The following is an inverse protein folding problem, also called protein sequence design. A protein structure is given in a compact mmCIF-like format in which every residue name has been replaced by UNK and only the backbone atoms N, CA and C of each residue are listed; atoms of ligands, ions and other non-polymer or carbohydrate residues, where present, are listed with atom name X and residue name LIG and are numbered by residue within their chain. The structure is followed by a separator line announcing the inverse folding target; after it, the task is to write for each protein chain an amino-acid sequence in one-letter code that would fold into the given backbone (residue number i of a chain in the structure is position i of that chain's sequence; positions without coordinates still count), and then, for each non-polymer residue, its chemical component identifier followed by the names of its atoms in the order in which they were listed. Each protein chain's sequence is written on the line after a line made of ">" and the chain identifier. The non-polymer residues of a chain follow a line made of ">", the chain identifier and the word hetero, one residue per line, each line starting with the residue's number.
data_IF_376756172890
#
_entry.id   IF_376756172890
#
_cell.length_a   1.000
_cell.length_b   1.000
_cell.length_c   1.000
_cell.angle_alpha   90.00
_cell.angle_beta   90.00
_cell.angle_gamma   90.00
#
_symmetry.space_group_name_H-M   'P 1'
#
loop_
_entity.id
_entity.type
_entity.pdbx_description
1 polymer ?
#
# COMPACT_ATOMS: atom_id res chain seq x y z
N UNK A 1 25.09 25.52 19.37
CA UNK A 1 24.74 24.70 19.54
C UNK A 1 23.61 24.48 18.81
N UNK A 2 23.70 23.87 17.45
CA UNK A 2 22.22 23.49 16.50
C UNK A 2 21.44 23.24 17.33
N UNK A 3 20.05 23.65 17.59
CA UNK A 3 18.61 22.89 17.68
C UNK A 3 18.22 21.76 16.81
N UNK A 4 18.37 20.43 17.70
CA UNK A 4 17.80 20.05 16.86
C UNK A 4 16.15 19.78 16.22
N UNK A 5 15.99 19.37 15.22
CA UNK A 5 14.76 19.58 14.08
C UNK A 5 13.69 19.46 14.69
N UNK A 6 12.66 20.51 14.71
CA UNK A 6 11.14 20.34 15.35
C UNK A 6 10.34 18.66 15.22
N UNK A 7 10.91 18.14 14.18
CA UNK A 7 10.39 16.70 14.31
C UNK A 7 10.78 16.02 15.08
N UNK A 8 12.21 16.04 15.41
CA UNK A 8 12.88 14.88 16.29
C UNK A 8 12.68 15.40 17.91
N UNK A 9 12.03 16.56 17.99
CA UNK A 9 12.18 17.38 19.40
C UNK A 9 10.18 16.64 19.58
N UNK A 10 9.11 16.51 19.01
CA UNK A 10 8.12 16.47 18.72
C UNK A 10 8.01 14.22 19.36
N UNK A 11 9.04 13.75 18.38
CA UNK A 11 9.46 12.26 18.61
C UNK A 11 9.66 12.11 20.08
N UNK A 12 11.18 12.78 20.28
CA UNK A 12 11.74 12.33 21.54
C UNK A 12 10.66 12.98 22.53
N UNK A 13 9.57 14.02 22.70
CA UNK A 13 8.85 14.55 23.70
C UNK A 13 8.07 13.17 23.90
N UNK A 14 7.29 12.83 22.95
CA UNK A 14 6.51 11.37 22.66
C UNK A 14 6.87 10.44 23.29
N UNK A 15 8.13 10.14 22.95
CA UNK A 15 9.09 9.05 23.87
C UNK A 15 8.70 9.21 24.90
N UNK A 16 9.37 10.48 25.68
CA UNK A 16 9.46 10.66 27.17
C UNK A 16 8.59 10.31 27.87
N UNK A 17 7.28 10.84 27.64
CA UNK A 17 5.87 10.99 27.53
C UNK A 17 5.41 9.31 28.27
N UNK A 18 5.77 8.61 27.79
CA UNK A 18 5.59 7.41 27.64
C UNK A 18 6.74 6.39 28.29
N UNK A 19 7.69 6.85 28.94
CA UNK A 19 9.12 6.05 29.05
C UNK A 19 9.67 5.48 28.57
N UNK A 20 9.63 5.83 27.10
CA UNK A 20 10.29 5.32 25.96
C UNK A 20 11.72 5.58 25.80
N UNK A 21 12.45 4.84 25.30
CA UNK A 21 13.62 5.09 24.27
C UNK A 21 13.74 5.63 23.39
N UNK A 22 14.11 7.33 23.07
CA UNK A 22 13.95 7.58 21.83
C UNK A 22 15.37 7.29 20.80
N UNK A 23 16.51 7.63 21.52
CA UNK A 23 17.84 6.69 20.72
C UNK A 23 18.42 5.29 21.58
N UNK A 24 19.11 4.56 21.12
CA UNK A 24 18.05 3.94 20.28
C UNK A 24 16.86 3.86 19.91
N UNK A 25 15.91 4.07 19.13
CA UNK A 25 14.20 3.72 19.66
C UNK A 25 14.57 2.54 18.96
N UNK A 26 13.46 1.38 20.03
CA UNK A 26 13.10 0.32 19.32
C UNK A 26 12.43 0.14 18.13
N UNK A 27 12.31 -0.60 17.18
CA UNK A 27 11.88 -0.64 15.77
C UNK A 27 9.75 -0.31 15.99
N UNK A 28 9.98 -1.67 17.24
CA UNK A 28 8.28 -0.94 17.93
C UNK A 28 7.99 0.62 18.51
N UNK A 29 8.92 0.90 18.68
CA UNK A 29 8.48 2.30 19.57
C UNK A 29 8.13 3.37 18.05
N UNK A 30 9.43 2.88 17.05
CA UNK A 30 8.82 3.63 15.61
C UNK A 30 7.80 3.70 14.93
N UNK A 31 7.15 2.25 15.08
CA UNK A 31 6.03 1.98 14.43
C UNK A 31 4.76 2.41 15.11
N UNK A 32 5.14 2.53 16.22
CA UNK A 32 3.74 2.94 17.49
C UNK A 32 3.41 4.59 17.43
N UNK A 33 4.56 5.55 16.72
CA UNK A 33 5.23 6.32 16.67
C UNK A 33 4.06 7.20 15.38
N UNK A 34 4.77 5.62 14.22
CA UNK A 34 4.28 6.63 13.12
C UNK A 34 2.51 6.31 13.19
N UNK A 35 2.25 5.39 13.90
CA UNK A 35 0.22 5.27 14.26
C UNK A 35 -0.07 5.62 14.35
N UNK A 36 0.47 6.70 15.89
CA UNK A 36 0.01 7.84 16.53
C UNK A 36 -0.21 8.85 15.53
N UNK A 37 1.16 9.18 14.85
CA UNK A 37 1.25 10.61 13.64
C UNK A 37 -0.10 10.09 12.95
N UNK A 38 -0.08 8.79 12.13
CA UNK A 38 -1.19 8.76 10.88
C UNK A 38 -2.56 9.82 11.62
N UNK A 39 -3.00 8.91 13.07
CA UNK A 39 -4.41 9.93 13.92
C UNK A 39 -4.07 11.54 13.21
N UNK A 40 -3.06 12.15 13.45
CA UNK A 40 -2.99 13.48 14.05
C UNK A 40 -2.62 13.97 12.38
N UNK A 41 -1.97 13.77 11.63
CA UNK A 41 -1.29 14.49 10.79
C UNK A 41 -1.35 13.15 9.42
N UNK A 42 -0.71 14.57 8.18
CA UNK A 42 -1.01 14.04 6.41
C UNK A 42 0.06 13.17 6.18
N UNK A 43 -0.09 11.92 5.44
CA UNK A 43 0.76 11.40 5.30
C UNK A 43 2.50 11.78 4.80
N UNK A 44 2.57 12.88 4.12
CA UNK A 44 3.83 13.32 3.81
C UNK A 44 4.36 14.31 4.89
N UNK A 45 3.62 14.73 5.89
CA UNK A 45 4.46 14.56 7.30
C UNK A 45 5.16 13.54 8.11
N UNK A 46 4.12 11.97 8.32
CA UNK A 46 4.54 11.18 8.74
C UNK A 46 5.66 11.14 8.22
N UNK A 47 5.66 10.96 6.54
CA UNK A 47 7.46 10.12 6.08
C UNK A 47 8.25 11.28 6.80
N UNK A 48 8.09 12.68 6.46
CA UNK A 48 9.09 13.91 6.71
C UNK A 48 9.69 13.63 8.06
N UNK A 49 8.56 12.85 8.88
CA UNK A 49 9.34 12.71 10.74
C UNK A 49 9.79 11.61 10.67
N UNK A 50 9.72 10.37 9.74
CA UNK A 50 10.33 9.52 9.94
C UNK A 50 11.90 9.35 9.27
N UNK A 51 12.04 10.19 8.50
CA UNK A 51 13.24 10.62 8.14
C UNK A 51 14.00 11.85 8.63
N UNK A 52 13.40 12.62 9.56
CA UNK A 52 13.94 13.39 10.10
C UNK A 52 14.51 12.32 11.51
N UNK A 53 13.79 11.71 11.85
CA UNK A 53 14.46 10.16 12.71
C UNK A 53 15.44 9.52 12.79
N UNK A 54 15.34 8.66 11.88
CA UNK A 54 16.34 7.89 10.84
C UNK A 54 17.76 8.95 10.50
N UNK A 55 17.42 10.43 10.01
CA UNK A 55 18.51 11.24 10.15
C UNK A 55 19.44 11.25 11.51
N UNK A 56 18.39 11.44 12.77
CA UNK A 56 18.98 12.07 13.84
C UNK A 56 19.69 10.31 14.60
N UNK A 57 19.02 8.96 13.68
CA UNK A 57 19.55 7.94 14.60
C UNK A 57 21.18 7.44 14.20
N UNK A 58 21.58 8.16 12.51
CA UNK A 58 22.37 8.07 11.79
C UNK A 58 23.41 9.22 12.27
N UNK A 59 23.08 10.03 12.46
CA UNK A 59 24.16 11.47 12.68
C UNK A 59 24.37 11.24 14.67
N UNK A 60 24.28 10.29 15.20
CA UNK A 60 24.28 9.36 16.80
C UNK A 60 25.18 8.38 16.21
N UNK A 61 25.14 7.44 14.99
CA UNK A 61 26.10 6.16 14.69
C UNK A 61 25.24 4.98 15.16
N UNK A 62 24.11 5.35 15.42
CA UNK A 62 22.49 4.43 15.99
C UNK A 62 22.32 3.43 14.90
N UNK A 63 21.59 2.30 15.43
CA UNK A 63 20.95 1.49 14.03
C UNK A 63 19.72 2.33 13.69
N UNK A 64 19.89 2.31 12.35
CA UNK A 64 18.76 2.32 11.28
C UNK A 64 17.38 2.02 11.41
N UNK A 65 16.44 2.78 12.36
CA UNK A 65 15.00 2.17 12.66
C UNK A 65 14.07 1.85 11.64
N UNK A 66 14.35 2.98 10.29
CA UNK A 66 13.27 2.87 8.94
C UNK A 66 13.98 1.51 8.22
N UNK A 67 15.04 1.03 8.77
CA UNK A 67 15.76 -0.29 7.83
C UNK A 67 14.65 -1.50 8.06
N UNK A 68 13.74 -1.84 9.62
CA UNK A 68 13.00 -2.41 10.09
C UNK A 68 12.04 -2.74 9.44
N UNK A 69 11.58 -4.09 8.67
CA UNK A 69 10.75 -4.69 8.43
C UNK A 69 9.28 -4.45 8.88
N UNK A 70 9.09 -3.98 10.35
CA UNK A 70 8.17 -3.91 10.75
C UNK A 70 7.57 -2.13 10.64
N UNK A 71 8.46 -1.26 10.26
CA UNK A 71 8.58 0.11 10.57
C UNK A 71 8.07 0.28 8.88
N UNK A 72 8.81 -0.49 8.41
CA UNK A 72 8.21 -0.75 6.55
C UNK A 72 7.40 -0.98 6.45
N UNK A 73 6.36 -2.17 6.85
CA UNK A 73 5.33 -2.52 7.01
C UNK A 73 4.25 -1.53 7.57
N UNK A 74 4.75 -0.86 8.84
CA UNK A 74 3.63 -0.10 9.52
C UNK A 74 3.21 0.89 8.51
N UNK A 75 4.39 1.68 7.57
CA UNK A 75 4.42 2.82 6.60
C UNK A 75 3.23 2.54 5.39
N UNK A 76 3.41 1.30 4.93
CA UNK A 76 2.80 0.78 3.54
C UNK A 76 1.40 0.69 4.26
N UNK A 77 0.95 0.28 5.59
CA UNK A 77 -0.52 0.09 5.78
C UNK A 77 -1.13 1.66 6.35
N UNK A 78 0.03 2.56 6.29
CA UNK A 78 -0.68 3.82 6.44
C UNK A 78 -0.78 4.31 5.41
N UNK A 79 0.02 4.55 4.25
CA UNK A 79 0.00 4.73 2.85
C UNK A 79 -1.04 4.09 1.85
N UNK A 80 -1.55 2.68 2.43
CA UNK A 80 -2.82 2.11 2.20
C UNK A 80 -4.19 2.65 2.46
N UNK A 81 -4.03 3.05 4.13
CA UNK A 81 -5.36 3.47 4.39
C UNK A 81 -5.72 5.10 4.27
N UNK A 82 -4.19 5.69 3.86
CA UNK A 82 -4.44 7.03 3.10
C UNK A 82 -5.10 7.11 1.84
N UNK A 83 -4.83 6.11 0.89
CA UNK A 83 -5.36 6.31 -0.18
C UNK A 83 -6.53 5.95 -0.41
N UNK A 84 -7.24 4.51 0.45
CA UNK A 84 -8.67 4.47 0.65
C UNK A 84 -9.12 5.21 0.94
N UNK A 85 -8.85 6.15 2.02
CA UNK A 85 -9.76 7.49 2.63
C UNK A 85 -10.00 8.45 1.50
N UNK A 86 -8.79 8.60 0.55
CA UNK A 86 -9.26 9.50 -0.57
C UNK A 86 -10.25 8.92 -1.57
N UNK A 87 -10.29 7.18 -2.28
CA UNK A 87 -10.84 6.87 -3.01
C UNK A 87 -12.39 6.28 -2.81
N UNK A 88 -12.69 6.53 -1.26
CA UNK A 88 -14.14 6.47 -0.39
C UNK A 88 -15.37 7.54 -0.76
N UNK A 89 -14.25 8.52 -1.69
CA UNK A 89 -15.34 9.39 -2.56
C UNK A 89 -16.01 8.96 -3.63
N UNK A 90 -15.83 7.95 -3.79
CA UNK A 90 -15.93 7.29 -5.39
C UNK A 90 -16.75 5.66 -4.91
N UNK A 91 -16.66 5.11 -3.84
CA UNK A 91 -17.34 3.30 -3.93
C UNK A 91 -18.08 3.32 -4.76
N UNK A 92 -19.30 4.94 -4.98
CA UNK A 92 -20.24 4.05 -5.97
C UNK A 92 -20.16 5.18 -7.21
N UNK A 93 -20.02 5.37 -8.43
CA UNK A 93 -20.36 5.89 -9.59
C UNK A 93 -21.59 5.75 -9.84
N UNK A 94 -22.32 7.30 -10.64
CA UNK A 94 -23.39 7.42 -10.56
C UNK A 94 -24.03 6.13 -11.96
N UNK A 95 -22.54 6.41 -12.51
CA UNK A 95 -23.24 5.28 -13.77
C UNK A 95 -23.27 3.57 -12.94
N UNK A 96 -23.14 3.30 -11.85
CA UNK A 96 -23.46 2.00 -11.69
C UNK A 96 -25.21 1.70 -11.29
N UNK A 97 -25.61 2.77 -10.90
CA UNK A 97 -27.06 2.70 -10.71
C UNK A 97 -28.04 3.18 -11.98
N UNK A 98 -27.44 3.47 -13.18
CA UNK A 98 -27.97 3.52 -14.33
C UNK A 98 -28.27 2.42 -15.32
N UNK A 99 -27.41 1.47 -14.71
CA UNK A 99 -27.45 -0.01 -15.38
C UNK A 99 -28.39 -0.97 -14.90
N UNK A 100 -29.35 -0.61 -14.32
CA UNK A 100 -30.70 -1.55 -14.23
C UNK A 100 -32.14 -1.77 -14.59
N UNK A 101 -32.35 -0.71 -15.16
CA UNK A 101 -33.40 -0.37 -15.71
C UNK A 101 -33.82 -0.39 -17.54
N UNK A 102 -33.04 -0.88 -17.42
CA UNK A 102 -32.92 -0.96 -19.55
C UNK A 102 -32.86 -2.22 -19.93
N UNK A 103 -33.79 -2.80 -19.52
CA UNK A 103 -34.18 -4.46 -20.34
C UNK A 103 -35.55 -4.35 -20.52
N UNK A 104 -35.65 -3.51 -21.57
CA UNK A 104 -36.49 -3.03 -22.73
C UNK A 104 -36.23 -2.36 -23.72
N UNK A 105 -35.51 -2.75 -25.24
CA UNK A 105 -35.40 -2.66 -25.81
C UNK A 105 -34.25 -2.73 -27.00
N UNK A 106 -34.05 -3.08 -27.35
CA UNK A 106 -33.44 -3.67 -29.15
C UNK A 106 -32.24 -4.20 -28.83
N UNK A 107 -31.52 -4.98 -29.68
CA UNK A 107 -30.10 -5.92 -30.06
C UNK A 107 -29.20 -4.32 -30.53
N UNK A 108 -28.46 -4.32 -30.15
CA UNK A 108 -26.99 -3.48 -30.79
C UNK A 108 -26.72 -4.36 -31.70
N UNK A 109 -26.38 -4.20 -33.36
CA UNK A 109 -25.98 -5.26 -34.33
C UNK A 109 -24.52 -4.99 -33.88
N UNK A 110 -23.99 -6.26 -33.76
CA UNK A 110 -22.59 -7.04 -33.74
C UNK A 110 -21.68 -6.30 -34.56
N UNK A 111 -20.15 -6.03 -34.54
CA UNK A 111 -19.41 -5.51 -35.76
C UNK A 111 -19.24 -7.14 -36.60
N UNK A 112 -18.58 -6.85 -37.27
CA UNK A 112 -17.83 -7.98 -38.43
C UNK A 112 -16.94 -8.78 -37.46
N UNK A 113 -17.18 -10.36 -37.19
CA UNK A 113 -15.74 -11.38 -36.50
C UNK A 113 -15.16 -11.41 -37.86
N UNK A 114 -13.43 -10.92 -37.75
CA UNK A 114 -13.21 -11.68 -38.95
C UNK A 114 -12.95 -13.55 -38.77
N UNK A 115 -12.71 -13.79 -39.76
CA UNK A 115 -13.12 -15.44 -39.85
C UNK A 115 -11.63 -16.25 -39.17
N UNK A 116 -11.42 -16.48 -38.56
CA UNK A 116 -10.23 -17.52 -38.09
C UNK A 116 -10.29 -18.73 -38.59
N UNK A 117 -9.42 -18.95 -39.46
CA UNK A 117 -9.76 -20.05 -40.56
C UNK A 117 -9.37 -21.31 -39.36
N UNK A 118 -9.70 -22.33 -39.77
CA UNK A 118 -9.98 -23.58 -38.89
C UNK A 118 -8.80 -24.54 -39.36
N UNK A 119 -7.95 -24.68 -38.06
CA UNK A 119 -7.25 -25.46 -37.74
C UNK A 119 -7.84 -26.82 -37.75
N UNK A 120 -7.76 -28.22 -38.40
CA UNK A 120 -8.34 -29.07 -38.79
C UNK A 120 -8.09 -29.94 -37.59
N UNK A 121 -8.62 -30.67 -36.84
CA UNK A 121 -7.88 -31.81 -36.02
C UNK A 121 -8.27 -32.92 -36.34
N UNK A 122 -6.75 -33.56 -36.14
CA UNK A 122 -6.63 -34.88 -37.12
C UNK A 122 -7.43 -35.96 -35.86
N UNK A 123 -7.94 -36.85 -36.77
CA UNK A 123 -9.63 -37.54 -36.43
C UNK A 123 -9.03 -39.18 -35.86
N UNK A 124 -7.22 -39.36 -36.00
CA UNK A 124 -7.26 -40.70 -35.40
C UNK A 124 -5.97 -40.34 -34.39
N UNK A 125 -6.46 -40.97 -32.82
CA UNK A 125 -5.60 -41.34 -31.91
C UNK A 125 -4.30 -42.66 -32.21
N UNK A 126 -2.94 -42.68 -32.00
CA UNK A 126 -2.14 -43.36 -31.88
C UNK A 126 -2.66 -44.34 -30.69
N UNK A 127 -3.26 -45.78 -31.14
CA UNK A 127 -2.92 -46.89 -30.53
C UNK A 127 -1.13 -47.57 -30.20
N UNK A 128 -0.63 -47.92 -29.01
CA UNK A 128 0.40 -48.13 -28.57
C UNK A 128 0.06 -49.46 -28.29
N UNK A 129 0.71 -50.31 -29.31
CA UNK A 129 1.19 -51.89 -28.93
C UNK A 129 1.97 -51.80 -27.91
N UNK A 130 1.12 -52.87 -27.05
CA UNK A 130 2.05 -53.76 -26.10
C UNK A 130 2.81 -54.92 -26.37
N UNK A 131 3.94 -54.84 -26.44
CA UNK A 131 4.41 -56.48 -26.80
C UNK A 131 4.60 -57.23 -25.52
N UNK A 132 4.12 -58.38 -25.53
CA UNK A 132 4.22 -59.47 -24.97
C UNK A 132 6.24 -59.76 -24.79
#
# INVERSE_FOLDING_TARGET
>A
MRAPPKDWRDFAAWCDQRGLRALPAHPWTLAAYLRWCEAHHRLPTVHRRLAAIARHHVLRCAPRPDRNPIVARTLQMIEQRARLKADRAGLFQPDDFTAQDSTAGTPRPAPPRKARKARGLRQRPRLVSRRP
#
